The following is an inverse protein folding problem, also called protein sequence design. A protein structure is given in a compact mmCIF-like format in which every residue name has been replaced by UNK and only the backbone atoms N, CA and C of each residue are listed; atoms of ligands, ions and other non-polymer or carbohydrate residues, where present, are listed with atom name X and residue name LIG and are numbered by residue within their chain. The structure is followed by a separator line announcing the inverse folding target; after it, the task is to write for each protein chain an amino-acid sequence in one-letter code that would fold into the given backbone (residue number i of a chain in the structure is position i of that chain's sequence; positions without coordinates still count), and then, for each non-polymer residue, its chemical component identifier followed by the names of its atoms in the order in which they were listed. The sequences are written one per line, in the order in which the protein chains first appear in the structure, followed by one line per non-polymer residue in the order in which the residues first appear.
data_IF_234674397411
#
_entry.id   IF_234674397411
#
_cell.length_a   1.000
_cell.length_b   1.000
_cell.length_c   1.000
_cell.angle_alpha   90.00
_cell.angle_beta   90.00
_cell.angle_gamma   90.00
#
_symmetry.space_group_name_H-M   'P 1'
#
loop_
_entity.id
_entity.type
_entity.pdbx_description
1 polymer ?
#
# COMPACT_ATOMS: atom_id res chain seq x y z
N UNK A 1 6.97 12.00 -34.12
CA UNK A 1 6.01 12.62 -33.65
C UNK A 1 6.04 12.58 -31.59
N UNK A 2 6.65 11.59 -30.98
CA UNK A 2 7.09 11.38 -29.85
C UNK A 2 8.04 12.32 -29.50
N UNK A 3 8.81 12.77 -29.88
CA UNK A 3 10.14 14.11 -29.82
C UNK A 3 8.98 15.58 -29.73
N UNK A 4 7.90 15.85 -30.84
CA UNK A 4 7.22 16.93 -30.36
C UNK A 4 6.38 16.86 -29.49
N UNK A 5 5.61 15.70 -28.77
CA UNK A 5 4.96 16.06 -27.85
C UNK A 5 6.01 15.88 -26.52
N UNK A 6 7.33 15.12 -26.40
CA UNK A 6 8.06 15.47 -25.58
C UNK A 6 8.74 16.79 -25.47
N UNK A 7 8.64 17.68 -26.56
CA UNK A 7 9.02 18.87 -25.96
C UNK A 7 7.91 19.84 -25.56
N UNK A 8 6.83 20.09 -26.22
CA UNK A 8 5.28 20.44 -25.52
C UNK A 8 5.58 20.03 -24.32
N UNK A 9 5.18 19.27 -23.61
CA UNK A 9 5.74 18.71 -22.42
C UNK A 9 6.13 19.74 -21.48
N UNK A 10 7.75 19.03 -21.94
CA UNK A 10 8.88 20.30 -21.44
C UNK A 10 8.90 21.38 -21.28
N UNK A 11 8.09 22.31 -22.34
CA UNK A 11 7.96 23.39 -22.48
C UNK A 11 6.85 24.01 -21.40
N UNK A 12 5.59 23.12 -21.09
CA UNK A 12 4.64 23.46 -20.41
C UNK A 12 4.87 23.29 -19.25
N UNK A 13 5.83 22.13 -18.68
CA UNK A 13 6.65 22.17 -17.53
C UNK A 13 6.90 23.22 -17.26
N UNK A 14 8.28 23.60 -17.96
CA UNK A 14 9.09 25.38 -17.76
C UNK A 14 7.94 26.50 -17.70
N UNK A 15 7.17 26.27 -18.32
CA UNK A 15 6.56 27.66 -17.91
C UNK A 15 5.15 27.24 -16.59
N UNK A 16 5.30 26.40 -16.36
CA UNK A 16 4.30 26.08 -15.08
C UNK A 16 4.90 26.35 -14.21
N UNK A 17 6.34 25.92 -14.02
CA UNK A 17 7.38 25.93 -13.34
C UNK A 17 8.07 27.32 -12.76
N UNK A 18 8.13 28.43 -14.06
CA UNK A 18 8.36 29.52 -14.05
C UNK A 18 7.27 30.86 -13.31
N UNK A 19 5.96 30.29 -13.65
CA UNK A 19 4.65 30.75 -12.99
C UNK A 19 4.92 30.77 -11.52
N UNK A 20 5.36 29.27 -11.47
CA UNK A 20 5.49 28.62 -10.10
C UNK A 20 6.33 29.56 -8.58
N UNK A 21 7.39 30.02 -9.64
CA UNK A 21 8.67 30.64 -9.00
C UNK A 21 8.44 31.64 -7.81
N UNK A 22 7.52 32.63 -8.29
CA UNK A 22 7.31 33.72 -7.10
C UNK A 22 7.32 32.58 -5.31
N UNK A 23 6.64 31.51 -5.69
CA UNK A 23 6.48 30.99 -4.51
C UNK A 23 7.23 29.93 -4.43
N UNK A 24 8.05 29.18 -5.07
CA UNK A 24 9.20 27.78 -5.19
C UNK A 24 10.14 28.65 -4.99
N UNK A 25 10.91 29.98 -5.54
CA UNK A 25 12.10 30.34 -4.80
C UNK A 25 12.10 30.89 -3.32
N UNK A 26 11.53 31.52 -2.82
CA UNK A 26 11.48 31.67 -1.11
C UNK A 26 11.05 30.74 -0.08
N UNK A 27 10.90 29.46 -0.54
CA UNK A 27 10.69 28.18 -0.24
C UNK A 27 11.80 27.74 -0.04
N UNK A 28 12.60 27.37 -1.38
CA UNK A 28 13.76 26.99 -1.77
C UNK A 28 15.28 27.38 -1.05
N UNK A 29 15.15 28.79 -0.73
CA UNK A 29 15.92 29.61 -0.06
C UNK A 29 15.90 29.59 1.12
N UNK A 30 14.76 28.92 1.89
CA UNK A 30 14.37 29.02 3.27
C UNK A 30 14.71 27.69 3.11
N UNK A 31 14.24 26.57 2.02
CA UNK A 31 15.32 25.04 2.11
C UNK A 31 16.55 24.76 1.90
N UNK A 32 17.48 25.36 1.05
CA UNK A 32 18.95 25.27 1.48
C UNK A 32 19.27 26.56 2.41
N UNK A 33 18.69 26.92 3.14
CA UNK A 33 19.56 27.68 4.22
C UNK A 33 18.74 27.13 5.29
N UNK A 34 18.20 26.65 5.77
CA UNK A 34 17.55 25.13 6.38
C UNK A 34 18.77 23.79 6.90
N UNK A 35 19.53 24.10 8.07
CA UNK A 35 20.01 22.94 8.29
C UNK A 35 20.27 21.29 8.07
N UNK A 36 18.86 21.24 7.66
CA UNK A 36 18.34 19.95 6.57
C UNK A 36 18.93 19.68 5.47
N UNK A 37 19.68 20.87 5.06
CA UNK A 37 20.44 20.15 3.86
C UNK A 37 21.99 20.05 4.18
N UNK A 38 22.30 20.49 5.40
CA UNK A 38 23.88 20.25 5.59
C UNK A 38 23.38 18.73 6.81
N UNK A 39 22.78 18.43 6.74
CA UNK A 39 22.65 16.59 7.57
C UNK A 39 23.24 15.97 6.70
N UNK A 40 24.28 15.32 6.09
CA UNK A 40 25.16 14.96 5.45
C UNK A 40 24.65 13.50 5.72
N UNK A 41 23.50 13.15 5.95
CA UNK A 41 22.80 11.77 6.79
C UNK A 41 23.55 10.96 5.80
N UNK A 42 24.84 10.04 6.44
CA UNK A 42 25.21 8.81 5.92
C UNK A 42 23.88 7.96 5.42
N UNK A 43 23.71 7.16 4.72
CA UNK A 43 22.63 6.41 4.51
C UNK A 43 23.15 5.27 4.68
N UNK A 44 22.96 4.41 4.99
CA UNK A 44 23.14 3.28 5.67
C UNK A 44 22.20 2.31 4.62
N UNK A 45 23.31 0.95 3.45
CA UNK A 45 22.80 0.39 2.82
C UNK A 45 21.45 0.00 3.20
N UNK A 46 20.93 -0.57 4.24
CA UNK A 46 19.89 -0.84 5.09
C UNK A 46 19.58 -0.13 5.83
N UNK A 47 18.05 -0.52 6.01
CA UNK A 47 16.86 -0.03 7.47
C UNK A 47 17.65 -1.53 8.68
N UNK A 48 17.34 -0.82 9.90
CA UNK A 48 17.34 -1.61 11.18
C UNK A 48 16.84 -2.94 10.96
N UNK A 49 16.93 -3.99 11.40
CA UNK A 49 16.23 -5.13 11.00
C UNK A 49 14.95 -5.41 11.21
N UNK A 50 14.61 -4.46 12.61
CA UNK A 50 13.57 -4.05 13.12
C UNK A 50 12.71 -3.58 12.27
N UNK A 51 12.43 -2.64 10.99
CA UNK A 51 12.45 -2.00 10.44
C UNK A 51 11.27 -3.10 9.07
N UNK A 52 12.83 -4.41 8.70
CA UNK A 52 12.01 -5.38 8.07
C UNK A 52 11.25 -6.43 8.48
N UNK A 53 10.98 -6.50 10.02
CA UNK A 53 10.53 -7.17 10.67
C UNK A 53 9.14 -6.95 10.88
N UNK A 54 8.88 -5.38 11.02
CA UNK A 54 7.57 -4.70 11.13
C UNK A 54 6.95 -4.54 9.81
N UNK A 55 7.70 -4.29 8.71
CA UNK A 55 7.09 -3.83 7.59
C UNK A 55 5.97 -5.00 7.20
N UNK A 56 5.33 -6.37 7.01
CA UNK A 56 4.44 -6.86 6.40
C UNK A 56 3.40 -6.78 7.61
N UNK A 57 3.64 -6.59 8.97
CA UNK A 57 2.39 -6.42 9.96
C UNK A 57 2.21 -4.76 10.02
N UNK A 58 2.82 -3.70 9.64
CA UNK A 58 2.84 -2.60 9.00
C UNK A 58 1.48 -2.51 7.90
N UNK A 59 1.79 -3.65 7.08
CA UNK A 59 1.01 -3.24 6.14
C UNK A 59 -0.95 -3.55 6.45
N UNK A 60 -0.82 -4.16 7.56
CA UNK A 60 -2.36 -4.36 8.05
C UNK A 60 -2.56 -3.13 9.09
N UNK A 61 -1.76 -2.70 9.74
CA UNK A 61 -2.14 -2.03 10.87
C UNK A 61 -0.60 -1.49 10.95
N UNK A 62 -0.89 0.21 11.48
CA UNK A 62 0.40 1.00 11.93
C UNK A 62 1.25 1.32 10.97
N UNK A 63 2.34 1.45 11.29
CA UNK A 63 3.61 1.91 10.43
C UNK A 63 4.90 1.07 11.07
N UNK A 64 6.14 0.81 9.93
CA UNK A 64 7.55 0.20 9.99
C UNK A 64 8.47 1.24 10.32
N UNK A 65 7.86 2.43 10.52
CA UNK A 65 9.24 3.50 10.91
C UNK A 65 9.06 4.25 9.27
N UNK A 66 10.36 5.67 9.54
CA UNK A 66 10.62 6.52 8.36
C UNK A 66 9.58 6.67 7.66
N UNK A 67 8.63 7.33 8.38
CA UNK A 67 7.05 7.64 7.75
C UNK A 67 6.14 6.80 6.72
N UNK A 68 6.83 5.58 6.66
CA UNK A 68 6.19 4.32 6.18
C UNK A 68 4.80 3.90 6.98
N UNK A 69 4.08 5.07 6.87
CA UNK A 69 2.51 4.80 7.34
C UNK A 69 1.77 3.74 6.32
N UNK A 70 1.50 3.05 6.50
CA UNK A 70 0.54 1.95 6.42
C UNK A 70 -0.50 1.74 6.61
N UNK A 71 -1.57 0.21 7.02
CA UNK A 71 -2.52 0.25 7.45
C UNK A 71 -3.41 0.60 6.40
N UNK A 72 -3.22 -0.18 5.24
CA UNK A 72 -4.31 -0.75 4.31
C UNK A 72 -5.39 -1.69 4.97
N UNK A 73 -6.68 -1.37 4.31
CA UNK A 73 -7.71 -1.80 4.70
C UNK A 73 -7.50 -3.74 4.37
N UNK A 74 -8.26 -4.57 5.40
CA UNK A 74 -8.16 -5.79 4.99
C UNK A 74 -8.74 -6.01 4.24
N UNK A 75 -9.57 -5.88 3.42
CA UNK A 75 -9.94 -6.54 1.63
C UNK A 75 -8.46 -6.20 0.94
N UNK A 76 -7.80 -4.91 0.95
CA UNK A 76 -6.48 -4.75 0.33
C UNK A 76 -5.35 -5.78 0.58
N UNK A 77 -5.50 -6.41 1.75
CA UNK A 77 -4.46 -7.52 2.50
C UNK A 77 -5.16 -8.58 1.60
N UNK A 78 -6.36 -8.96 1.95
CA UNK A 78 -6.89 -10.47 0.68
C UNK A 78 -6.68 -10.01 -0.47
N UNK A 79 -6.99 -9.14 -1.12
CA UNK A 79 -7.00 -8.95 -2.45
C UNK A 79 -5.37 -9.10 -3.11
N UNK A 80 -4.13 -8.77 -2.06
CA UNK A 80 -3.03 -8.69 -2.36
C UNK A 80 -2.85 -10.58 -2.34
N UNK A 81 -3.25 -10.73 -1.34
CA UNK A 81 -3.04 -12.42 -0.93
C UNK A 81 -3.11 -13.39 -2.33
N UNK A 82 -4.73 -12.91 -2.22
CA UNK A 82 -5.34 -13.69 -3.46
C UNK A 82 -4.62 -13.34 -4.97
N UNK A 83 -4.06 -12.05 -5.21
CA UNK A 83 -3.39 -11.44 -6.43
C UNK A 83 -2.30 -12.56 -6.65
N UNK A 84 -1.59 -12.99 -5.86
CA UNK A 84 0.06 -13.92 -5.80
C UNK A 84 -0.35 -14.75 -5.81
N UNK A 85 -1.44 -15.58 -4.92
CA UNK A 85 -2.32 -16.84 -5.33
C UNK A 85 -2.49 -17.46 -7.11
N UNK A 86 -3.15 -16.48 -7.27
CA UNK A 86 -3.45 -16.75 -8.84
C UNK A 86 -2.12 -16.39 -10.07
N UNK A 87 -1.78 -17.58 -10.29
CA UNK A 87 -0.39 -17.75 -10.94
C UNK A 87 0.10 -17.48 -12.50
N UNK A 88 -1.17 -17.16 -13.36
CA UNK A 88 -1.58 -16.83 -14.95
C UNK A 88 -2.18 -15.34 -15.06
N UNK A 89 -2.50 -15.14 -13.60
CA UNK A 89 -3.61 -13.22 -13.99
C UNK A 89 -2.34 -12.36 -13.02
N UNK A 90 -2.74 -11.13 -13.42
CA UNK A 90 -2.04 -10.11 -12.71
C UNK A 90 -0.27 -9.82 -13.17
N UNK A 91 0.03 -10.26 -13.73
CA UNK A 91 1.28 -10.06 -13.80
C UNK A 91 2.38 -8.38 -13.86
N UNK A 92 1.60 -7.79 -14.48
CA UNK A 92 1.76 -6.54 -14.11
C UNK A 92 2.09 -5.05 -13.05
N UNK A 93 0.39 -5.82 -12.62
CA UNK A 93 0.19 -5.47 -11.15
C UNK A 93 1.06 -6.06 -9.86
N UNK A 94 1.14 -7.67 -9.82
CA UNK A 94 2.50 -8.21 -9.29
C UNK A 94 4.24 -7.37 -9.35
N UNK A 95 4.07 -7.22 -10.72
CA UNK A 95 5.39 -6.40 -11.24
C UNK A 95 5.46 -5.19 -10.38
N UNK A 96 4.34 -4.38 -10.53
CA UNK A 96 4.10 -3.15 -9.71
C UNK A 96 4.37 -3.41 -8.73
N UNK A 97 3.38 -4.24 -7.79
CA UNK A 97 3.50 -4.17 -6.52
C UNK A 97 4.68 -4.61 -5.87
N UNK A 98 5.24 -5.44 -6.02
CA UNK A 98 6.95 -5.93 -6.35
C UNK A 98 8.05 -5.15 -5.88
N UNK A 99 7.55 -4.05 -7.19
CA UNK A 99 8.58 -2.62 -7.11
C UNK A 99 8.65 -2.11 -6.55
N UNK A 100 7.12 -1.55 -6.25
CA UNK A 100 6.60 -0.58 -5.18
C UNK A 100 7.33 -0.94 -3.76
N UNK A 101 6.90 -2.54 -3.53
CA UNK A 101 7.57 -3.10 -2.41
C UNK A 101 9.02 -2.47 -1.80
N UNK A 102 9.84 -3.34 -3.05
CA UNK A 102 11.55 -2.89 -3.03
C UNK A 102 11.89 -1.57 -2.84
N UNK A 103 11.42 -0.50 -3.92
CA UNK A 103 11.52 0.93 -3.37
C UNK A 103 10.99 1.29 -1.79
N UNK A 104 10.67 0.59 -1.26
CA UNK A 104 10.40 1.19 0.28
C UNK A 104 10.99 0.35 1.19
N UNK A 105 11.52 -0.82 0.81
CA UNK A 105 12.90 -1.81 1.34
C UNK A 105 13.85 -1.64 1.37
N UNK A 106 14.44 -0.12 0.50
CA UNK A 106 15.58 0.10 -0.03
C UNK A 106 15.88 1.90 1.02
N UNK A 107 16.53 2.02 1.91
CA UNK A 107 16.95 3.05 2.13
C UNK A 107 17.18 4.44 0.94
N UNK A 108 18.42 3.84 0.54
CA UNK A 108 18.44 4.89 -1.03
C UNK A 108 17.08 5.38 -1.38
N UNK A 109 16.36 4.47 -2.04
CA UNK A 109 15.28 4.88 -2.99
C UNK A 109 14.69 5.98 -2.13
N UNK A 110 14.56 6.00 -0.18
CA UNK A 110 13.88 7.17 0.13
C UNK A 110 14.53 8.20 0.19
N UNK A 111 15.48 8.21 0.10
CA UNK A 111 16.97 9.29 0.23
C UNK A 111 16.43 9.96 -0.84
N UNK A 112 16.96 9.17 -2.14
CA UNK A 112 16.03 10.08 -3.45
C UNK A 112 15.05 10.57 -4.00
N UNK A 113 14.11 10.28 -2.90
CA UNK A 113 12.33 10.63 -3.70
C UNK A 113 12.05 11.31 -2.71
N UNK A 114 13.00 11.83 -1.46
CA UNK A 114 13.44 12.58 -0.57
C UNK A 114 13.84 13.88 -0.71
N UNK A 115 14.36 13.80 -2.39
CA UNK A 115 15.22 15.12 -2.87
C UNK A 115 16.77 14.53 -2.13
N UNK A 116 17.16 14.03 -1.96
CA UNK A 116 18.66 13.75 -1.31
C UNK A 116 18.68 14.24 0.22
N UNK A 117 17.64 14.60 1.13
CA UNK A 117 18.02 15.49 1.90
C UNK A 117 17.92 13.98 3.13
N UNK A 118 17.31 13.52 3.83
CA UNK A 118 17.27 12.50 4.46
C UNK A 118 16.37 11.38 4.13
N UNK A 119 16.63 10.23 4.52
CA UNK A 119 15.92 8.94 4.44
C UNK A 119 14.61 9.06 5.08
N UNK A 120 13.26 8.50 3.82
CA UNK A 120 12.10 8.86 4.39
C UNK A 120 11.12 7.88 2.96
N UNK A 121 9.99 7.29 3.65
CA UNK A 121 9.21 6.77 2.71
C UNK A 121 7.71 7.52 2.45
N UNK A 122 8.45 9.02 2.56
CA UNK A 122 6.55 9.36 2.34
C UNK A 122 5.71 9.33 1.15
N UNK A 123 6.63 8.56 -0.05
CA UNK A 123 5.91 8.26 -1.32
C UNK A 123 4.78 7.32 -0.99
N UNK A 124 4.84 6.56 0.04
CA UNK A 124 3.92 5.50 0.83
C UNK A 124 2.60 5.40 -0.13
N UNK A 125 1.70 6.56 0.44
CA UNK A 125 0.71 7.37 -0.71
C UNK A 125 0.88 7.02 -1.80
N UNK A 126 1.83 6.50 -2.99
CA UNK A 126 1.59 5.80 -4.62
C UNK A 126 1.29 4.70 -4.27
N UNK A 127 2.02 3.81 -3.00
CA UNK A 127 2.21 2.01 -2.70
C UNK A 127 0.10 2.21 -2.34
N UNK A 128 -0.55 2.86 -1.41
CA UNK A 128 -1.67 2.85 -1.13
C UNK A 128 -2.72 2.97 -2.06
N UNK A 129 -2.08 4.14 -3.29
CA UNK A 129 -3.02 4.21 -4.57
C UNK A 129 -3.01 2.52 -5.45
N UNK A 130 -1.84 2.26 -5.22
CA UNK A 130 -1.59 0.50 -5.89
C UNK A 130 -2.57 -0.37 -5.42
N UNK A 131 -2.60 -0.58 -3.89
CA UNK A 131 -3.12 -0.73 -3.15
C UNK A 131 -4.53 -1.15 -3.68
N UNK A 132 -4.95 -0.04 -3.13
CA UNK A 132 -6.82 0.46 -3.45
C UNK A 132 -6.85 -0.19 -5.05
N UNK A 133 -6.08 0.08 -6.30
CA UNK A 133 -6.68 -0.21 -7.44
C UNK A 133 -5.88 -2.01 -7.38
N UNK A 134 -4.93 -2.55 -6.90
CA UNK A 134 -5.31 -4.48 -6.53
C UNK A 134 -6.79 -4.48 -6.25
N UNK A 135 -6.94 -3.88 -4.99
CA UNK A 135 -8.25 -4.34 -4.05
C UNK A 135 -9.52 -4.14 -5.13
N UNK A 136 -9.63 -3.23 -5.78
CA UNK A 136 -10.43 -2.81 -6.76
C UNK A 136 -10.32 -3.74 -8.27
N UNK A 137 -9.59 -4.36 -7.97
CA UNK A 137 -9.55 -5.12 -9.47
C UNK A 137 -9.77 -6.86 -9.05
N UNK A 138 -9.25 -7.23 -7.78
CA UNK A 138 -9.49 -8.54 -7.40
C UNK A 138 -10.82 -8.79 -6.11
N UNK A 139 -11.33 -7.53 -6.40
CA UNK A 139 -12.46 -7.69 -5.44
C UNK A 139 -13.52 -8.44 -6.14
N UNK A 140 -13.99 -8.54 -7.30
CA UNK A 140 -14.76 -9.45 -8.08
C UNK A 140 -14.16 -10.74 -8.16
N UNK A 141 -12.88 -10.91 -8.09
CA UNK A 141 -12.40 -12.28 -8.05
C UNK A 141 -13.07 -13.10 -6.68
N UNK A 142 -12.42 -12.38 -5.74
CA UNK A 142 -12.30 -12.59 -4.24
C UNK A 142 -14.05 -13.28 -3.79
N UNK A 143 -15.20 -12.53 -5.05
CA UNK A 143 -16.26 -12.74 -4.80
C UNK A 143 -16.91 -13.91 -5.72
N UNK A 144 -16.30 -14.72 -6.43
CA UNK A 144 -16.23 -15.67 -7.37
C UNK A 144 -14.90 -17.05 -7.25
N UNK A 145 -14.62 -17.33 -6.01
CA UNK A 145 -13.53 -18.38 -5.58
C UNK A 145 -14.19 -19.69 -5.64
N UNK A 146 -13.27 -20.15 -6.48
CA UNK A 146 -13.60 -21.84 -6.04
C UNK A 146 -13.43 -22.20 -4.85
N UNK A 147 -13.62 -23.70 -4.34
CA UNK A 147 -13.22 -24.58 -3.35
C UNK A 147 -11.48 -24.74 -3.35
N UNK A 148 -10.86 -24.76 -4.21
CA UNK A 148 -9.79 -24.43 -3.62
C UNK A 148 -9.04 -23.47 -4.04
N UNK A 149 -9.51 -22.34 -4.03
CA UNK A 149 -9.18 -21.42 -4.21
C UNK A 149 -9.32 -20.37 -2.63
N UNK A 150 -10.48 -21.16 -2.10
CA UNK A 150 -10.61 -20.07 -0.87
C UNK A 150 -10.06 -21.29 -0.08
N UNK A 151 -9.39 -22.51 -0.36
CA UNK A 151 -8.45 -23.02 0.98
C UNK A 151 -7.24 -22.32 0.94
N UNK A 152 -7.09 -22.02 -0.41
CA UNK A 152 -5.60 -21.52 -0.45
C UNK A 152 -5.71 -20.04 0.49
N UNK A 153 -6.84 -19.04 -0.37
CA UNK A 153 -6.33 -17.89 0.28
C UNK A 153 -6.88 -18.13 2.16
N UNK A 154 -7.69 -19.03 2.45
CA UNK A 154 -7.70 -18.94 4.11
C UNK A 154 -6.56 -19.88 4.58
N UNK A 155 -5.63 -20.45 3.99
CA UNK A 155 -4.28 -20.98 4.20
C UNK A 155 -2.99 -19.82 4.30
N UNK A 156 -3.27 -18.98 3.41
CA UNK A 156 -2.36 -17.72 3.31
C UNK A 156 -3.10 -16.63 4.31
N UNK A 157 -4.06 -16.58 4.07
CA UNK A 157 -4.48 -15.21 5.53
C UNK A 157 -4.18 -15.90 6.72
N UNK A 158 -4.02 -17.24 6.83
CA UNK A 158 -3.88 -17.64 8.34
C UNK A 158 -2.33 -17.45 8.59
N UNK A 159 -1.85 -17.63 7.68
CA UNK A 159 -0.28 -17.42 7.65
C UNK A 159 0.19 -15.96 8.46
N UNK A 160 -0.52 -15.08 7.58
CA UNK A 160 -0.61 -13.83 7.58
C UNK A 160 -0.82 -12.93 9.07
N UNK A 161 -2.19 -13.70 9.54
CA UNK A 161 -2.51 -13.20 10.57
C UNK A 161 -1.38 -13.79 11.74
N UNK A 162 -1.14 -14.77 11.50
CA UNK A 162 0.15 -15.85 12.65
C UNK A 162 1.39 -15.22 13.07
N UNK A 163 1.72 -14.48 11.11
CA UNK A 163 2.92 -13.68 11.45
C UNK A 163 2.42 -12.35 12.02
N UNK A 164 1.22 -11.40 11.61
CA UNK A 164 1.08 -10.22 12.54
C UNK A 164 0.87 -10.41 14.09
N UNK A 165 0.24 -11.78 14.40
CA UNK A 165 0.29 -12.13 16.30
C UNK A 165 1.63 -12.16 16.72
N UNK A 166 2.00 -12.86 15.79
CA UNK A 166 3.72 -13.09 16.85
C UNK A 166 4.54 -11.33 16.59
N UNK A 167 4.32 -10.88 15.52
CA UNK A 167 4.90 -9.56 15.75
C UNK A 167 4.30 -8.09 15.80
N UNK A 168 3.83 -8.37 17.32
CA UNK A 168 3.00 -7.79 17.76
C UNK A 168 3.28 -6.20 18.50
N UNK A 169 5.20 -6.06 18.81
CA UNK A 169 5.57 -5.61 19.48
C UNK A 169 5.60 -4.36 19.91
N UNK A 170 4.69 -3.46 19.10
CA UNK A 170 4.54 -2.01 19.85
C UNK A 170 3.06 -1.35 20.08
N UNK A 171 2.05 -1.91 19.69
CA UNK A 171 0.53 -1.73 19.50
C UNK A 171 0.19 -2.79 19.52
N UNK A 172 -0.51 -3.79 20.03
CA UNK A 172 -1.22 -4.90 20.35
C UNK A 172 -2.65 -4.51 19.89
N UNK A 173 -3.05 -3.96 20.55
CA UNK A 173 -4.11 -3.30 20.32
C UNK A 173 -4.69 -3.19 18.79
N UNK A 174 -3.97 -2.25 17.97
CA UNK A 174 -4.41 -2.07 16.76
C UNK A 174 -4.03 -3.00 15.86
N UNK A 175 -3.18 -3.82 15.88
CA UNK A 175 -3.23 -5.14 15.00
C UNK A 175 -3.99 -6.16 15.66
N UNK A 176 -4.50 -6.24 16.94
CA UNK A 176 -5.86 -7.20 17.15
C UNK A 176 -7.47 -6.07 16.28
N UNK A 177 -7.40 -5.19 16.47
CA UNK A 177 -8.34 -4.36 15.82
C UNK A 177 -8.23 -4.50 14.46
N UNK A 178 -7.10 -4.55 13.72
CA UNK A 178 -7.90 -4.31 12.36
C UNK A 178 -7.17 -5.86 12.18
N UNK A 179 -6.89 -7.27 12.96
CA UNK A 179 -7.35 -8.29 12.39
C UNK A 179 -8.64 -8.88 12.37
N UNK A 180 -9.64 -8.36 13.36
CA UNK A 180 -10.98 -8.50 13.12
C UNK A 180 -11.92 -8.34 11.76
N UNK A 181 -11.49 -7.21 11.14
CA UNK A 181 -12.35 -6.63 9.87
C UNK A 181 -11.52 -8.03 8.86
N UNK A 182 -10.36 -8.31 9.17
CA UNK A 182 -9.73 -8.84 8.01
C UNK A 182 -10.22 -10.55 8.32
N UNK A 183 -10.19 -11.28 9.29
CA UNK A 183 -11.22 -12.80 9.62
C UNK A 183 -12.44 -12.29 8.99
N UNK A 184 -13.22 -11.25 9.78
CA UNK A 184 -14.42 -11.26 9.25
C UNK A 184 -14.76 -11.25 7.83
N UNK A 185 -13.95 -10.28 6.73
CA UNK A 185 -13.53 -10.56 5.34
C UNK A 185 -13.43 -12.38 4.86
N UNK A 186 -12.41 -12.44 5.64
CA UNK A 186 -11.74 -13.67 5.27
C UNK A 186 -13.05 -14.69 5.04
N UNK A 187 -13.65 -14.83 6.86
CA UNK A 187 -14.96 -15.63 6.67
C UNK A 187 -16.41 -15.67 5.52
N UNK A 188 -16.56 -14.24 5.34
CA UNK A 188 -17.14 -13.70 4.20
C UNK A 188 -16.87 -14.64 2.93
N UNK A 189 -15.70 -14.14 1.83
CA UNK A 189 -15.38 -14.98 1.32
C UNK A 189 -15.38 -16.53 0.85
N UNK A 190 -14.94 -16.87 2.19
CA UNK A 190 -15.38 -18.46 2.50
C UNK A 190 -16.56 -19.22 2.24
N UNK A 191 -17.32 -18.20 3.10
CA UNK A 191 -18.93 -18.88 2.95
C UNK A 191 -19.51 -18.19 2.17
N UNK A 192 -19.39 -17.37 1.44
CA UNK A 192 -20.26 -16.88 0.43
C UNK A 192 -19.94 -17.91 -1.03
N UNK A 193 -21.63 -18.22 -1.14
CA UNK A 193 -21.59 -18.80 -2.43
C UNK A 193 -21.80 -18.15 -3.65
N UNK A 194 -21.34 -18.65 -5.11
CA UNK A 194 -21.38 -17.88 -6.06
C UNK A 194 -22.91 -17.31 -6.71
N UNK A 195 -23.52 -18.47 -6.31
CA UNK A 195 -25.03 -18.04 -6.89
C UNK A 195 -25.71 -17.09 -6.18
N UNK A 196 -25.57 -17.44 -4.31
CA UNK A 196 -26.05 -16.42 -3.52
C UNK A 196 -25.15 -14.86 -4.04
N UNK A 197 -24.35 -14.92 -4.24
CA UNK A 197 -23.33 -13.57 -4.64
C UNK A 197 -24.15 -13.07 -5.96
N UNK A 198 -24.40 -13.77 -6.93
CA UNK A 198 -25.03 -13.09 -8.20
C UNK A 198 -26.95 -12.67 -8.05
N UNK A 199 -27.29 -14.08 -7.00
CA UNK A 199 -29.28 -13.55 -7.21
C UNK A 199 -28.84 -11.84 -6.24
N UNK A 200 -28.04 -11.80 -5.28
CA UNK A 200 -28.26 -10.25 -4.04
C UNK A 200 -27.08 -9.60 -4.36
N UNK A 201 -26.30 -9.65 -5.58
CA UNK A 201 -25.13 -8.78 -6.32
C UNK A 201 -25.47 -7.49 -5.39
N UNK A 202 -26.47 -6.44 -6.08
CA UNK A 202 -26.37 -4.99 -5.58
C UNK A 202 -26.26 -4.43 -4.04
N UNK A 203 -27.05 -5.66 -3.28
CA UNK A 203 -27.12 -5.95 -1.87
C UNK A 203 -25.36 -5.77 -1.43
N UNK A 204 -25.02 -6.79 -1.76
CA UNK A 204 -24.00 -7.26 -1.51
C UNK A 204 -22.60 -6.14 -1.62
N UNK A 205 -22.67 -6.02 -2.63
CA UNK A 205 -22.01 -4.88 -3.09
C UNK A 205 -22.21 -3.71 -1.99
N UNK A 206 -23.28 -2.99 -1.63
CA UNK A 206 -23.48 -2.10 -0.58
C UNK A 206 -23.34 -2.46 0.21
N UNK A 207 -23.39 -3.62 1.10
CA UNK A 207 -23.53 -4.04 2.29
C UNK A 207 -21.56 -4.08 2.72
N UNK A 208 -21.18 -4.55 1.73
CA UNK A 208 -19.46 -4.72 1.86
C UNK A 208 -18.43 -3.36 1.97
N UNK A 209 -19.64 -2.60 1.01
CA UNK A 209 -19.07 -1.16 0.94
C UNK A 209 -19.35 -0.25 2.35
N UNK A 210 -20.47 -0.54 2.91
CA UNK A 210 -20.96 0.28 4.03
C UNK A 210 -19.90 -0.15 5.17
N UNK A 211 -19.63 -1.36 5.23
CA UNK A 211 -18.96 -2.23 6.51
C UNK A 211 -17.06 -1.67 5.94
N UNK A 212 -16.50 -1.82 4.74
CA UNK A 212 -15.48 -1.05 4.88
C UNK A 212 -15.15 0.45 5.19
N UNK A 213 -16.04 0.95 4.77
CA UNK A 213 -16.72 2.56 5.52
C UNK A 213 -16.35 2.04 7.13
N UNK A 214 -17.30 1.41 7.86
CA UNK A 214 -17.13 0.79 8.85
C UNK A 214 -15.69 0.89 9.76
N UNK A 215 -15.20 0.13 8.81
CA UNK A 215 -13.83 -0.21 9.29
C UNK A 215 -12.96 1.03 9.55
N UNK A 216 -13.17 1.59 8.25
CA UNK A 216 -11.73 2.88 7.98
C UNK A 216 -12.72 4.14 9.28
N UNK A 217 -14.22 3.44 9.88
CA UNK A 217 -13.98 4.81 10.69
C UNK A 217 -13.00 4.30 11.86
N UNK A 218 -12.73 3.16 12.03
CA UNK A 218 -12.45 2.49 13.52
C UNK A 218 -10.65 2.39 13.19
N UNK A 219 -10.25 2.73 12.07
CA UNK A 219 -8.66 3.09 12.21
C UNK A 219 -8.35 4.16 12.68
#
# INVERSE_FOLDING_TARGET
ELLGWFLKFVFCFAVGTAVSAVILLPVALVMLNSGRAEAGAVVKAFYPALYYWKFPGAFLAGQAGYWNKMGYTALGVLAVLQLFLKRKRGGSLKRGFLFMTLLLLIPWCGHALNGFSYVTNRFVWAYGMLNGYIAARMCPELLSLDKKEKLRLGIAAGIYCGFCYINRETRTEFVLAAMVPLCFLLLFFLTAEKDWILAHGPRVKTGLFLFLCFCLILQ
#
